data_IF_733180603867
#
_entry.id   IF_733180603867
#
_cell.length_a   1.000
_cell.length_b   1.000
_cell.length_c   1.000
_cell.angle_alpha   90.00
_cell.angle_beta   90.00
_cell.angle_gamma   90.00
#
_symmetry.space_group_name_H-M   'P 1'
#
loop_
_entity.id
_entity.type
_entity.pdbx_description
1 polymer ?
#
# COMPACT_ATOMS: atom_id res chain seq x y z
N UNK A 1 -14.25 -17.52 -8.85
CA UNK A 1 -13.56 -16.69 -7.79
C UNK A 1 -14.62 -15.40 -7.83
N UNK A 2 -14.97 -14.56 -6.61
CA UNK A 2 -16.23 -13.19 -6.78
C UNK A 2 -14.77 -12.37 -7.55
N UNK A 3 -15.78 -11.82 -8.48
CA UNK A 3 -14.83 -10.70 -9.48
C UNK A 3 -15.01 -9.20 -8.46
N UNK A 4 -14.27 -8.18 -8.53
CA UNK A 4 -14.69 -6.82 -7.81
C UNK A 4 -14.30 -5.33 -8.81
N UNK A 5 -15.06 -5.05 -9.11
CA UNK A 5 -14.70 -3.14 -9.07
C UNK A 5 -13.12 -2.96 -8.95
N UNK A 6 -12.77 -1.94 -10.13
CA UNK A 6 -10.99 -1.36 -9.19
C UNK A 6 -10.98 -0.34 -9.62
N UNK A 7 -10.28 0.89 -8.84
CA UNK A 7 -9.80 1.68 -9.40
C UNK A 7 -8.49 2.49 -8.54
N UNK A 8 -7.72 2.72 -9.12
CA UNK A 8 -5.81 3.02 -8.20
C UNK A 8 -5.99 4.37 -8.49
N UNK A 9 -6.63 5.25 -7.90
CA UNK A 9 -6.38 6.73 -7.28
C UNK A 9 -4.98 7.14 -6.54
N UNK A 10 -5.01 8.17 -6.95
CA UNK A 10 -3.41 9.09 -6.14
C UNK A 10 -4.37 9.98 -5.07
N UNK A 11 -3.57 9.99 -3.93
CA UNK A 11 -3.89 10.70 -2.86
C UNK A 11 -2.70 11.36 -2.48
N UNK A 12 -2.20 12.23 -2.81
CA UNK A 12 -0.47 12.98 -2.61
C UNK A 12 0.30 12.38 -2.67
N UNK A 13 2.01 12.88 -3.14
CA UNK A 13 2.96 12.54 -3.65
C UNK A 13 4.18 12.99 -2.49
N UNK A 14 5.01 12.89 -2.53
CA UNK A 14 6.64 12.78 -2.11
C UNK A 14 7.73 13.00 -3.30
N UNK A 15 9.02 13.68 -2.91
CA UNK A 15 10.02 13.67 -4.08
C UNK A 15 10.99 13.27 -3.19
N UNK A 16 11.61 12.41 -3.64
CA UNK A 16 12.77 11.85 -3.34
C UNK A 16 14.37 11.78 -4.77
N UNK A 17 15.29 11.55 -4.60
CA UNK A 17 16.43 11.11 -5.59
C UNK A 17 16.02 9.72 -6.31
N UNK A 18 15.98 9.39 -7.76
CA UNK A 18 15.58 8.08 -8.16
C UNK A 18 16.42 7.05 -7.53
N UNK A 19 17.69 7.12 -7.37
CA UNK A 19 18.68 6.70 -6.34
C UNK A 19 18.26 6.27 -5.54
N UNK A 20 17.75 6.70 -4.26
CA UNK A 20 17.37 6.19 -2.92
C UNK A 20 16.54 4.90 -3.39
N UNK A 21 15.30 4.85 -4.48
CA UNK A 21 14.27 3.73 -4.84
C UNK A 21 15.01 2.66 -5.76
N UNK A 22 16.11 3.01 -6.48
CA UNK A 22 16.18 2.49 -7.35
C UNK A 22 17.84 2.59 -7.57
N UNK A 23 18.74 1.36 -7.63
CA UNK A 23 20.13 1.28 -7.21
C UNK A 23 21.07 1.88 -9.12
N UNK A 24 21.45 2.77 -9.38
CA UNK A 24 21.89 3.71 -10.45
C UNK A 24 21.04 4.43 -11.09
N UNK A 25 20.07 4.69 -10.03
CA UNK A 25 18.98 5.70 -10.38
C UNK A 25 19.45 6.94 -10.60
N UNK A 26 18.73 8.16 -11.16
CA UNK A 26 19.42 9.91 -11.28
C UNK A 26 19.31 10.14 -9.42
N UNK A 27 20.33 10.84 -9.70
CA UNK A 27 20.32 11.92 -8.41
C UNK A 27 19.43 12.93 -8.42
N UNK A 28 18.53 12.99 -9.65
CA UNK A 28 17.08 13.92 -9.70
C UNK A 28 16.36 13.64 -8.87
N UNK A 29 14.90 14.39 -8.19
CA UNK A 29 14.12 14.28 -7.34
C UNK A 29 13.27 14.08 -8.42
N UNK A 30 12.43 12.81 -8.46
CA UNK A 30 11.16 12.31 -8.70
C UNK A 30 10.17 12.10 -8.04
N UNK A 31 9.17 12.18 -8.44
CA UNK A 31 7.46 12.18 -7.81
C UNK A 31 7.11 10.64 -7.61
N UNK A 32 6.96 10.22 -6.01
CA UNK A 32 6.19 9.25 -5.85
C UNK A 32 4.71 9.44 -5.02
N UNK A 33 3.51 8.87 -6.28
CA UNK A 33 2.58 9.27 -5.77
C UNK A 33 2.27 8.37 -4.69
N UNK A 34 1.04 8.66 -3.34
CA UNK A 34 0.74 7.84 -2.60
C UNK A 34 -0.50 7.20 -3.18
N UNK A 35 -0.69 6.31 -3.84
CA UNK A 35 -1.57 5.30 -4.20
C UNK A 35 -2.66 4.79 -3.52
N UNK A 36 -4.13 4.64 -3.76
CA UNK A 36 -5.25 4.15 -3.05
C UNK A 36 -6.07 3.09 -3.66
N UNK A 37 -5.97 2.37 -3.41
CA UNK A 37 -7.10 1.24 -4.13
C UNK A 37 -8.59 1.14 -3.77
N UNK A 38 -9.47 1.59 -4.76
CA UNK A 38 -10.93 1.57 -4.65
C UNK A 38 -11.35 0.04 -5.08
N UNK A 39 -12.09 -0.53 -4.04
CA UNK A 39 -12.37 -1.73 -4.45
C UNK A 39 -13.45 -1.99 -3.89
N UNK A 40 -14.47 -2.45 -5.37
CA UNK A 40 -15.74 -2.26 -5.29
C UNK A 40 -16.53 -4.08 -5.14
N UNK A 41 -16.79 -4.27 -4.23
CA UNK A 41 -16.89 -5.68 -3.52
C UNK A 41 -18.88 -5.92 -4.21
N UNK A 42 -19.21 -6.76 -5.26
CA UNK A 42 -20.76 -6.90 -5.58
C UNK A 42 -21.48 -7.10 -4.21
N UNK A 43 -21.29 -7.74 -3.19
CA UNK A 43 -22.34 -7.84 -1.87
C UNK A 43 -21.22 -7.35 -0.54
N UNK A 44 -20.58 -6.60 -0.72
CA UNK A 44 -20.53 -5.93 0.54
C UNK A 44 -19.42 -4.96 0.77
N UNK A 45 -19.82 -3.76 -0.39
CA UNK A 45 -19.73 -2.60 -0.78
C UNK A 45 -18.54 -2.14 -0.87
N UNK A 46 -17.43 -0.93 -0.02
CA UNK A 46 -16.10 -0.55 -0.81
C UNK A 46 -15.62 -0.97 -0.06
N UNK A 47 -13.92 -1.50 -0.37
CA UNK A 47 -13.02 -1.32 0.44
C UNK A 47 -11.96 -0.49 -0.02
N UNK A 48 -11.22 -0.12 1.10
CA UNK A 48 -10.02 1.10 0.35
C UNK A 48 -8.78 0.30 0.63
N UNK A 49 -7.57 0.13 -0.54
CA UNK A 49 -6.52 -0.36 -0.25
C UNK A 49 -5.15 0.87 0.22
N UNK A 50 -5.24 0.71 1.17
CA UNK A 50 -4.64 1.89 2.15
C UNK A 50 -4.82 3.47 2.30
N UNK A 51 -4.72 4.36 2.33
CA UNK A 51 -5.87 5.74 2.57
C UNK A 51 -4.62 6.93 2.03
N UNK A 52 -3.53 6.96 1.45
CA UNK A 52 -2.51 7.63 1.07
C UNK A 52 -2.34 8.84 1.92
N UNK A 53 -1.80 10.20 1.32
CA UNK A 53 -1.51 11.15 2.29
C UNK A 53 -2.87 11.92 2.44
N UNK A 54 -2.64 12.46 3.91
CA UNK A 54 -4.28 13.42 4.16
C UNK A 54 -3.16 14.63 5.15
N UNK A 55 -3.92 15.83 5.34
CA UNK A 55 -3.51 16.77 6.08
C UNK A 55 -3.33 16.49 7.24
N UNK A 56 -3.90 15.19 8.30
CA UNK A 56 -2.94 14.62 9.62
C UNK A 56 -1.82 14.27 9.05
N UNK A 57 -1.14 14.00 8.48
CA UNK A 57 0.31 13.83 8.06
C UNK A 57 1.35 14.68 8.66
N UNK A 58 0.98 16.10 8.19
CA UNK A 58 1.57 17.36 8.55
C UNK A 58 1.58 17.95 10.35
N UNK A 59 0.61 17.12 10.66
CA UNK A 59 -0.26 17.15 11.87
C UNK A 59 0.88 16.21 13.35
N UNK A 60 0.35 15.16 12.17
CA UNK A 60 1.32 13.78 13.11
C UNK A 60 3.32 14.15 13.13
N UNK A 61 3.15 14.76 12.13
CA UNK A 61 4.87 15.43 11.74
C UNK A 61 5.34 16.63 12.68
N UNK A 62 4.51 17.26 13.02
CA UNK A 62 4.87 18.68 13.33
C UNK A 62 5.64 18.53 14.96
N UNK A 63 5.17 17.73 15.86
CA UNK A 63 6.16 17.40 17.41
C UNK A 63 7.86 16.96 16.74
N UNK A 64 8.90 16.65 17.46
CA UNK A 64 10.10 16.17 17.74
C UNK A 64 9.93 15.20 18.33
N UNK A 65 9.97 13.54 18.03
CA UNK A 65 11.10 13.30 16.55
C UNK A 65 10.05 13.37 15.35
N UNK A 66 8.98 13.38 15.00
CA UNK A 66 8.49 12.85 14.13
C UNK A 66 8.62 14.15 12.84
N UNK A 67 8.81 15.19 13.28
CA UNK A 67 9.00 16.53 12.89
C UNK A 67 10.14 15.84 11.50
N UNK A 68 11.59 14.87 11.95
CA UNK A 68 12.79 14.49 11.01
C UNK A 68 12.11 13.85 10.49
N UNK A 69 10.52 12.81 10.17
CA UNK A 69 10.42 12.07 8.93
C UNK A 69 10.20 13.36 7.91
N UNK A 70 9.12 14.67 7.87
CA UNK A 70 8.73 14.79 7.42
C UNK A 70 10.20 15.78 6.78
N UNK A 71 11.17 16.58 7.50
CA UNK A 71 12.21 16.43 7.00
C UNK A 71 13.09 16.13 5.97
N UNK A 72 12.86 14.59 5.78
CA UNK A 72 13.75 13.18 5.23
C UNK A 72 12.47 12.96 3.96
N UNK A 73 11.36 12.77 4.03
CA UNK A 73 10.25 13.07 3.17
C UNK A 73 9.24 14.24 3.21
N UNK A 74 9.74 14.57 2.09
CA UNK A 74 8.79 16.14 1.60
C UNK A 74 7.90 15.67 0.53
N UNK A 75 6.62 16.34 1.65
CA UNK A 75 5.07 15.91 1.01
C UNK A 75 4.34 17.08 0.35
N UNK A 76 3.48 16.68 -0.51
CA UNK A 76 2.93 17.16 -1.40
C UNK A 76 1.13 17.10 -0.65
N UNK A 77 0.70 18.20 -0.09
CA UNK A 77 -0.71 17.94 0.60
C UNK A 77 -1.54 19.52 0.18
N UNK A 78 -2.30 19.31 -0.59
CA UNK A 78 -3.08 20.08 -0.96
C UNK A 78 -4.70 20.04 -0.52
N UNK A 79 -5.45 21.13 -0.81
CA UNK A 79 -6.69 21.55 -0.39
C UNK A 79 -7.31 19.45 -0.79
N UNK A 80 -7.70 19.70 -2.15
CA UNK A 80 -7.78 18.39 -2.77
C UNK A 80 -7.57 17.28 -2.32
N UNK A 81 -6.98 16.83 -1.35
CA UNK A 81 -7.02 15.83 -0.23
C UNK A 81 -6.81 15.76 0.76
N UNK A 82 -8.46 17.07 0.97
CA UNK A 82 -9.28 16.81 2.28
C UNK A 82 -9.78 15.67 2.27
N UNK A 83 -10.53 15.06 3.28
CA UNK A 83 -10.94 13.39 3.12
C UNK A 83 -12.44 13.50 2.12
N UNK A 84 -13.08 14.85 2.79
CA UNK A 84 -14.16 14.51 1.87
C UNK A 84 -14.00 15.32 0.59
N UNK A 85 -13.28 16.38 0.39
CA UNK A 85 -12.65 16.88 -1.46
C UNK A 85 -12.68 15.42 -1.89
N UNK A 86 -11.53 14.75 -1.76
CA UNK A 86 -10.96 14.10 -2.36
C UNK A 86 -12.31 12.40 -2.59
N UNK A 87 -13.01 12.43 -1.24
CA UNK A 87 -13.82 11.49 -2.12
C UNK A 87 -15.15 12.04 -3.13
N UNK A 88 -15.57 13.06 -2.84
CA UNK A 88 -16.43 13.93 -3.75
C UNK A 88 -16.09 14.00 -5.04
N UNK A 89 -14.56 14.38 -5.26
CA UNK A 89 -14.02 14.29 -6.37
C UNK A 89 -14.25 12.88 -7.17
N UNK A 90 -13.62 11.26 -6.42
CA UNK A 90 -13.64 10.49 -7.12
C UNK A 90 -15.22 9.77 -7.01
N UNK A 91 -16.16 10.36 -6.77
CA UNK A 91 -17.72 9.88 -6.50
C UNK A 91 -17.67 8.70 -5.53
N UNK A 92 -16.76 8.97 -4.20
CA UNK A 92 -16.64 7.76 -3.57
C UNK A 92 -17.89 8.47 -2.38
N UNK A 93 -18.58 7.39 -1.79
CA UNK A 93 -19.82 7.32 -1.17
C UNK A 93 -18.86 7.20 0.13
N UNK A 94 -18.67 7.86 1.29
CA UNK A 94 -18.01 7.42 2.64
C UNK A 94 -18.58 6.51 3.46
N UNK A 95 -20.25 6.12 3.01
CA UNK A 95 -20.45 5.38 4.20
C UNK A 95 -21.20 3.63 3.47
N UNK A 96 -20.44 3.90 2.33
CA UNK A 96 -20.67 2.19 1.30
C UNK A 96 -19.42 1.96 1.80
N UNK A 97 -18.31 2.89 2.23
CA UNK A 97 -16.91 1.88 3.03
C UNK A 97 -17.36 1.32 3.83
N UNK A 98 -16.86 -0.27 3.74
CA UNK A 98 -17.27 -1.13 4.35
C UNK A 98 -15.68 -1.16 5.41
N UNK A 99 -14.96 -1.01 4.60
CA UNK A 99 -13.18 -1.59 5.88
C UNK A 99 -12.22 -1.00 4.65
N UNK A 100 -11.29 -1.18 5.51
CA UNK A 100 -9.58 -0.82 4.70
C UNK A 100 -9.20 -1.72 5.28
N UNK A 101 -8.10 -2.36 4.29
CA UNK A 101 -7.03 -3.11 3.80
C UNK A 101 -5.33 -2.32 3.93
N UNK A 102 -4.73 -2.20 5.20
CA UNK A 102 -3.34 -1.80 5.23
C UNK A 102 -2.38 -2.81 4.86
N UNK A 103 -1.82 -2.37 3.61
CA UNK A 103 -0.47 -3.13 3.34
C UNK A 103 0.48 -3.14 4.53
N UNK A 104 0.49 -1.71 4.80
CA UNK A 104 1.88 -2.01 6.08
C UNK A 104 1.31 -0.27 6.59
N UNK A 105 1.82 -0.03 7.49
CA UNK A 105 1.95 0.96 8.36
C UNK A 105 3.01 2.01 7.94
N UNK A 106 3.31 2.56 6.90
CA UNK A 106 4.12 4.06 6.66
C UNK A 106 3.19 5.22 6.64
N UNK A 107 3.92 6.12 6.80
CA UNK A 107 2.51 7.67 7.00
C UNK A 107 1.98 7.38 5.68
N UNK A 108 2.26 7.21 4.78
CA UNK A 108 1.57 7.71 3.48
C UNK A 108 0.50 6.62 3.36
N UNK A 109 0.54 4.88 3.43
CA UNK A 109 -0.54 4.29 3.46
C UNK A 109 -1.37 4.36 4.60
N UNK A 110 -1.58 5.32 5.88
CA UNK A 110 -2.32 5.11 6.85
C UNK A 110 -2.67 6.49 7.33
N UNK A 111 -2.50 8.08 6.65
CA UNK A 111 -2.70 8.89 6.92
C UNK A 111 -4.32 9.41 6.85
N UNK A 112 -5.24 9.04 6.03
CA UNK A 112 -6.28 8.85 6.17
C UNK A 112 -7.38 7.77 6.95
N UNK A 113 -6.75 7.20 8.12
CA UNK A 113 -7.37 6.01 8.21
C UNK A 113 -8.12 6.41 9.52
N UNK A 114 -8.12 7.82 10.05
CA UNK A 114 -8.95 8.48 11.21
C UNK A 114 -9.75 8.48 10.56
N UNK A 115 -10.35 9.29 9.36
CA UNK A 115 -11.64 9.15 9.11
C UNK A 115 -12.35 7.73 8.83
N UNK A 116 -12.11 6.62 9.15
CA UNK A 116 -12.38 5.60 9.16
C UNK A 116 -12.46 4.86 10.58
N UNK A 117 -12.49 5.74 11.55
CA UNK A 117 -12.53 5.13 13.25
C UNK A 117 -13.40 4.08 13.04
N UNK A 118 -13.49 3.13 13.95
CA UNK A 118 -14.43 2.48 14.30
C UNK A 118 -14.77 1.18 12.65
N UNK A 119 -14.34 1.46 11.85
CA UNK A 119 -14.42 0.35 10.21
C UNK A 119 -13.74 -0.67 10.83
N UNK A 120 -13.69 -1.85 10.06
CA UNK A 120 -12.71 -3.08 10.11
C UNK A 120 -12.01 -2.59 9.23
N UNK A 121 -10.14 -2.95 9.94
CA UNK A 121 -8.82 -2.80 9.45
C UNK A 121 -8.66 -4.30 9.39
N UNK A 122 -8.31 -4.57 7.96
CA UNK A 122 -7.60 -5.72 7.75
C UNK A 122 -5.96 -5.39 7.30
N UNK A 123 -5.12 -5.90 8.53
CA UNK A 123 -3.71 -5.51 8.14
C UNK A 123 -2.69 -7.18 8.80
N UNK A 124 -1.83 -6.80 8.54
CA UNK A 124 -0.83 -7.81 9.25
C UNK A 124 -0.56 -7.41 10.65
N UNK A 125 -0.18 -8.22 11.94
CA UNK A 125 -0.59 -8.44 13.15
C UNK A 125 0.76 -8.01 13.69
N UNK A 126 2.03 -8.65 12.75
CA UNK A 126 3.58 -7.95 12.65
C UNK A 126 3.64 -6.54 12.88
N UNK A 127 2.62 -5.70 11.82
CA UNK A 127 3.01 -3.92 11.59
C UNK A 127 2.02 -3.77 12.62
N UNK A 128 1.01 -4.00 13.29
CA UNK A 128 -0.05 -3.12 13.89
C UNK A 128 1.54 -3.29 15.32
N UNK A 129 1.44 -4.03 15.74
CA UNK A 129 2.65 -5.04 16.82
C UNK A 129 3.70 -3.84 16.85
N UNK A 130 4.07 -3.55 15.37
CA UNK A 130 5.54 -3.11 15.60
C UNK A 130 5.40 -1.38 15.97
N UNK A 131 4.21 -0.75 15.35
CA UNK A 131 3.66 -0.02 15.63
C UNK A 131 3.18 0.97 16.83
N UNK A 132 2.92 -0.20 17.42
CA UNK A 132 2.19 -0.14 19.21
C UNK A 132 3.67 -0.19 19.97
N UNK A 133 4.35 -0.85 19.87
CA UNK A 133 5.82 -0.89 20.46
C UNK A 133 6.55 0.66 21.05
N UNK A 134 6.67 0.43 22.33
CA UNK A 134 7.33 2.31 22.91
C UNK A 134 8.66 2.53 22.48
N UNK A 135 9.15 3.87 21.59
CA UNK A 135 10.05 4.30 21.42
C UNK A 135 9.71 5.20 20.34
N UNK A 136 9.34 6.56 20.74
CA UNK A 136 9.23 7.75 19.24
C UNK A 136 10.38 7.58 18.49
N UNK A 137 11.41 7.87 19.00
CA UNK A 137 12.79 7.68 17.84
C UNK A 137 12.59 6.18 17.05
N UNK A 138 12.09 5.33 17.47
CA UNK A 138 12.08 3.93 16.88
C UNK A 138 11.59 3.80 15.87
N UNK A 139 10.08 4.21 16.23
CA UNK A 139 9.13 4.20 15.12
C UNK A 139 9.54 5.13 13.90
N UNK A 140 10.31 6.76 14.16
CA UNK A 140 10.67 7.84 13.25
C UNK A 140 11.55 7.11 11.90
N UNK A 141 12.67 6.69 12.85
CA UNK A 141 13.34 5.80 12.14
C UNK A 141 12.66 4.56 11.00
N UNK A 142 12.09 4.01 11.69
CA UNK A 142 11.05 3.18 10.57
C UNK A 142 9.82 3.55 9.42
N UNK A 143 9.87 5.02 10.05
CA UNK A 143 8.23 5.34 9.13
C UNK A 143 7.43 5.51 9.73
N UNK A 144 7.67 5.14 10.61
CA UNK A 144 5.48 4.94 11.71
C UNK A 144 5.58 6.18 12.38
N UNK A 145 4.64 6.67 12.08
CA UNK A 145 3.23 7.64 13.08
C UNK A 145 2.32 7.13 13.33
N UNK A 146 2.72 6.75 15.04
CA UNK A 146 1.28 6.32 15.87
C UNK A 146 0.31 7.00 16.02
N UNK A 147 0.30 8.45 15.75
CA UNK A 147 -0.88 9.25 16.21
C UNK A 147 -1.89 9.13 14.48
N UNK A 148 -0.99 8.79 13.80
CA UNK A 148 -1.73 8.58 12.52
C UNK A 148 -3.43 7.68 12.49
N UNK A 149 -2.97 6.25 13.26
CA UNK A 149 -3.75 4.95 13.19
C UNK A 149 -4.35 5.10 14.70
N UNK A 150 -5.77 5.82 14.82
CA UNK A 150 -6.65 5.31 16.14
C UNK A 150 -6.18 4.06 16.88
N UNK A 151 -6.76 4.30 18.04
CA UNK A 151 -6.63 3.14 19.21
C UNK A 151 -7.77 2.33 18.76
N UNK A 152 -8.71 2.68 17.90
CA UNK A 152 -10.27 1.95 17.75
C UNK A 152 -9.59 0.79 16.58
N UNK A 153 -8.37 0.85 16.16
CA UNK A 153 -7.75 -0.23 15.56
C UNK A 153 -7.37 -1.45 16.08
N UNK A 154 -6.96 -1.36 17.25
CA UNK A 154 -6.36 -2.20 18.21
C UNK A 154 -8.05 -3.29 18.74
N UNK A 155 -9.34 -2.82 18.06
CA UNK A 155 -10.42 -3.75 18.62
C UNK A 155 -11.09 -4.11 16.83
N UNK A 156 -11.19 -3.09 16.24
CA UNK A 156 -11.22 -3.46 14.59
C UNK A 156 -10.72 -3.80 13.88
N UNK A 157 -9.14 -4.57 14.09
CA UNK A 157 -8.15 -5.37 13.24
C UNK A 157 -8.58 -6.59 12.97
N UNK A 158 -8.72 -6.86 11.78
CA UNK A 158 -8.73 -8.30 11.21
C UNK A 158 -7.17 -8.65 10.87
N UNK A 159 -6.94 -9.19 12.11
CA UNK A 159 -5.38 -10.40 10.86
C UNK A 159 -5.43 -10.81 9.37
N UNK A 160 -4.54 -10.64 8.65
CA UNK A 160 -3.97 -11.26 7.30
C UNK A 160 -3.84 -13.49 7.89
N UNK A 161 -3.44 -13.45 9.14
CA UNK A 161 -2.60 -14.39 9.63
C UNK A 161 -4.16 -15.34 9.72
N UNK A 162 -5.03 -14.84 10.54
CA UNK A 162 -6.59 -15.35 11.06
C UNK A 162 -6.87 -15.86 9.91
N UNK A 163 -7.01 -15.03 8.70
CA UNK A 163 -7.58 -15.74 7.55
C UNK A 163 -7.41 -17.11 6.94
N UNK A 164 -8.36 -17.74 6.41
CA UNK A 164 -8.20 -18.94 5.83
C UNK A 164 -6.62 -18.62 4.86
N UNK A 165 -6.20 -19.56 4.89
CA UNK A 165 -5.13 -19.90 3.57
C UNK A 165 -5.57 -20.64 2.32
N UNK A 166 -5.78 -19.82 1.12
CA UNK A 166 -5.83 -20.71 0.17
C UNK A 166 -5.02 -20.85 -1.26
N UNK A 167 -5.14 -21.59 -2.45
CA UNK A 167 -4.35 -21.41 -2.93
C UNK A 167 -4.56 -19.84 -4.44
N UNK A 168 -3.35 -19.36 -4.69
CA UNK A 168 -3.76 -18.41 -5.38
C UNK A 168 -4.04 -19.35 -6.85
N UNK A 169 -4.35 -18.70 -8.14
CA UNK A 169 -4.56 -19.34 -9.36
C UNK A 169 -3.36 -18.81 -10.40
N UNK A 170 -2.57 -20.10 -11.32
CA UNK A 170 -1.96 -19.98 -12.23
C UNK A 170 -1.81 -18.75 -12.52
N UNK A 171 -2.68 -17.31 -12.58
CA UNK A 171 -1.95 -16.01 -12.93
C UNK A 171 -1.47 -15.52 -12.09
N UNK A 172 -1.38 -16.04 -11.00
CA UNK A 172 -0.36 -15.05 -10.00
C UNK A 172 1.14 -15.64 -9.65
N UNK A 173 1.24 -17.23 -10.34
CA UNK A 173 2.41 -17.82 -10.03
C UNK A 173 4.32 -16.77 -10.31
N UNK A 174 4.62 -16.81 -9.37
CA UNK A 174 5.09 -18.10 -8.33
C UNK A 174 4.48 -17.85 -7.22
N UNK A 175 3.66 -16.68 -6.99
CA UNK A 175 2.87 -16.91 -5.88
C UNK A 175 1.67 -17.74 -5.91
N UNK A 176 2.05 -18.78 -4.49
CA UNK A 176 0.77 -20.06 -4.72
C UNK A 176 0.07 -20.36 -3.63
N UNK A 177 -0.22 -19.31 -2.61
CA UNK A 177 -1.12 -19.27 -1.42
C UNK A 177 -0.94 -17.91 -1.21
N UNK A 178 -2.17 -17.47 -0.51
CA UNK A 178 -2.73 -16.24 -0.14
C UNK A 178 -3.61 -16.41 1.03
N UNK A 179 -4.18 -15.35 1.88
CA UNK A 179 -5.36 -15.26 2.98
C UNK A 179 -6.45 -14.97 2.29
N UNK A 180 -7.38 -15.52 2.11
CA UNK A 180 -8.68 -15.16 1.91
C UNK A 180 -9.19 -14.29 2.97
N UNK A 181 -9.12 -13.07 3.30
CA UNK A 181 -9.64 -11.91 4.35
C UNK A 181 -11.26 -11.83 4.28
N UNK A 182 -11.91 -11.97 3.12
CA UNK A 182 -13.68 -11.73 3.52
C UNK A 182 -14.02 -13.45 3.82
N UNK A 183 -13.20 -14.83 3.08
CA UNK A 183 -14.15 -15.66 3.12
C UNK A 183 -15.03 -16.54 1.82
N UNK A 184 -14.36 -15.43 0.90
CA UNK A 184 -15.34 -15.43 -0.49
C UNK A 184 -14.28 -15.96 -1.81
N UNK A 185 -12.69 -16.11 -1.84
CA UNK A 185 -12.03 -15.68 -2.50
C UNK A 185 -11.99 -14.73 -3.39
N UNK A 186 -12.89 -13.52 -2.95
CA UNK A 186 -12.56 -12.41 -3.92
C UNK A 186 -10.95 -11.90 -3.27
N UNK A 187 -10.41 -11.54 -2.38
CA UNK A 187 -9.80 -10.29 -1.97
C UNK A 187 -8.40 -11.55 -1.30
N UNK A 188 -7.65 -11.47 -1.60
CA UNK A 188 -6.62 -12.30 -1.18
C UNK A 188 -5.11 -11.93 -0.94
N UNK A 189 -5.29 -12.22 0.64
CA UNK A 189 -3.88 -10.99 1.26
C UNK A 189 -2.37 -11.61 0.47
N UNK A 190 -1.65 -11.51 -0.05
CA UNK A 190 -0.15 -12.06 -0.48
C UNK A 190 1.21 -11.42 0.88
N UNK A 191 1.84 -12.23 1.34
CA UNK A 191 2.79 -12.09 2.32
C UNK A 191 4.18 -11.52 0.88
N UNK A 192 4.55 -10.11 1.28
CA UNK A 192 5.67 -9.88 0.21
C UNK A 192 6.57 -8.87 1.24
N UNK A 193 7.69 -9.56 2.00
CA UNK A 193 8.22 -9.23 3.06
C UNK A 193 9.35 -8.50 2.67
N UNK A 194 10.26 -7.92 3.27
CA UNK A 194 11.30 -7.26 3.23
C UNK A 194 11.39 -5.49 3.46
N UNK A 195 10.30 -5.01 3.03
CA UNK A 195 9.82 -3.48 2.87
C UNK A 195 9.87 -2.84 4.50
N UNK A 196 9.16 -3.31 5.09
CA UNK A 196 9.05 -3.42 6.46
C UNK A 196 8.79 -4.36 7.81
N UNK A 197 8.22 -5.08 8.39
CA UNK A 197 7.41 -5.80 9.47
C UNK A 197 6.20 -5.74 8.77
N UNK A 198 5.64 -6.91 8.70
CA UNK A 198 3.95 -7.05 8.31
C UNK A 198 3.47 -6.30 6.70
N UNK A 199 4.80 -6.62 5.91
CA UNK A 199 4.19 -5.98 4.97
C UNK A 199 3.61 -6.97 3.75
N UNK A 200 2.08 -6.67 3.41
CA UNK A 200 1.61 -7.49 2.66
C UNK A 200 1.07 -6.62 1.11
N UNK A 201 0.56 -7.53 0.20
CA UNK A 201 -0.23 -6.97 -1.03
C UNK A 201 -1.31 -7.45 -0.89
N UNK A 202 -2.48 -7.48 -2.01
CA UNK A 202 -3.23 -8.18 -2.53
C UNK A 202 -3.86 -8.52 -3.82
N UNK A 203 -4.07 -9.67 -3.79
CA UNK A 203 -4.19 -10.20 -5.03
C UNK A 203 -6.31 -10.44 -5.42
N UNK A 204 -6.77 -10.34 -6.75
CA UNK A 204 -8.04 -10.44 -6.81
C UNK A 204 -8.06 -10.25 -8.40
N UNK A 205 -9.21 -10.47 -9.03
CA UNK A 205 -9.67 -10.46 -10.10
C UNK A 205 -10.61 -9.81 -10.49
N UNK A 206 -10.73 -8.48 -11.53
CA UNK A 206 -11.57 -7.53 -11.96
C UNK A 206 -12.51 -7.87 -12.19
N UNK A 207 -13.84 -7.40 -12.53
CA UNK A 207 -15.17 -7.48 -13.03
C UNK A 207 -14.73 -7.45 -14.89
N UNK A 208 -13.85 -7.17 -15.61
CA UNK A 208 -13.49 -7.59 -16.76
C UNK A 208 -12.17 -8.82 -16.42
N UNK A 209 -12.36 -9.17 -15.56
CA UNK A 209 -11.64 -10.54 -15.69
C UNK A 209 -9.52 -10.67 -15.55
N UNK A 210 -9.02 -8.97 -14.96
CA UNK A 210 -8.01 -9.06 -15.27
C UNK A 210 -7.41 -9.41 -13.68
N UNK A 211 -6.49 -9.93 -14.14
CA UNK A 211 -5.85 -10.52 -12.56
C UNK A 211 -5.17 -9.18 -11.95
N UNK A 212 -4.91 -8.73 -10.93
CA UNK A 212 -4.02 -7.87 -10.40
C UNK A 212 -3.64 -8.54 -9.03
N UNK A 213 -2.18 -7.96 -8.89
CA UNK A 213 -1.64 -7.61 -7.73
C UNK A 213 -1.39 -6.57 -7.46
N UNK A 214 -1.70 -5.95 -6.22
CA UNK A 214 -0.94 -4.65 -5.55
C UNK A 214 0.40 -4.85 -4.42
N UNK A 215 1.27 -4.50 -4.96
CA UNK A 215 2.50 -4.97 -4.72
C UNK A 215 2.76 -3.86 -3.45
N UNK A 216 1.86 -3.19 -3.01
CA UNK A 216 2.19 -1.78 -2.07
C UNK A 216 3.89 -1.38 -2.37
N UNK A 217 4.78 -1.10 -1.18
CA UNK A 217 6.29 -1.14 -1.51
C UNK A 217 7.14 -2.18 -0.94
N UNK A 218 6.27 -3.52 -1.67
CA UNK A 218 7.14 -4.15 -2.13
C UNK A 218 8.47 -4.27 -3.30
N UNK A 219 8.28 -3.06 -3.93
CA UNK A 219 8.60 -2.37 -5.18
C UNK A 219 7.77 -0.90 -5.25
N UNK A 220 9.08 0.33 -5.52
CA UNK A 220 8.49 1.12 -5.87
C UNK A 220 7.95 1.71 -7.22
N UNK A 221 8.68 1.24 -8.20
CA UNK A 221 7.80 0.64 -9.62
C UNK A 221 8.01 0.10 -10.41
N UNK A 222 7.44 0.05 -11.63
CA UNK A 222 7.20 -1.36 -12.97
C UNK A 222 8.49 -1.20 -13.28
N UNK A 223 9.17 -0.44 -13.53
CA UNK A 223 10.78 -0.56 -13.90
C UNK A 223 11.72 -1.24 -13.00
N UNK A 224 11.96 -1.33 -11.91
CA UNK A 224 12.28 -1.84 -10.76
C UNK A 224 11.90 -3.45 -11.06
N UNK A 225 10.44 -4.07 -11.15
CA UNK A 225 10.02 -5.27 -11.29
C UNK A 225 10.60 -5.41 -12.77
N UNK A 226 10.75 -4.40 -14.01
CA UNK A 226 10.85 -5.18 -14.99
C UNK A 226 12.53 -5.30 -14.96
N UNK A 227 13.56 -4.42 -14.76
CA UNK A 227 15.11 -4.28 -14.76
C UNK A 227 15.40 -5.61 -13.34
N UNK A 228 14.56 -5.93 -12.51
CA UNK A 228 14.43 -6.68 -11.57
C UNK A 228 15.93 -5.85 -10.97
N UNK A 229 15.95 -4.72 -10.75
CA UNK A 229 16.67 -3.70 -9.80
C UNK A 229 16.39 -3.48 -8.71
N UNK A 230 16.57 -3.08 -7.71
CA UNK A 230 16.76 -3.16 -5.84
C UNK A 230 16.75 -1.81 -5.52
N UNK A 231 16.13 -1.26 -4.51
CA UNK A 231 16.95 -0.15 -3.83
C UNK A 231 18.26 -0.82 -3.64
N UNK A 232 19.47 0.57 -3.38
CA UNK A 232 21.04 0.44 -2.22
C UNK A 232 20.71 -0.49 -1.15
N UNK A 233 21.13 -1.19 -0.97
CA UNK A 233 21.45 -1.47 0.53
C UNK A 233 21.24 -0.78 1.71
N UNK A 234 21.78 0.02 1.40
CA UNK A 234 21.31 1.29 2.48
C UNK A 234 19.81 1.61 2.98
N UNK A 235 19.34 2.00 1.79
CA UNK A 235 17.53 1.98 1.78
C UNK A 235 16.73 1.00 2.45
N UNK A 236 17.17 -0.33 1.99
CA UNK A 236 16.32 -1.54 2.30
C UNK A 236 17.00 -2.03 3.49
N UNK A 237 18.19 -1.60 4.21
CA UNK A 237 18.61 -1.96 5.53
C UNK A 237 18.13 -1.16 6.82
N UNK A 238 17.69 0.05 6.46
CA UNK A 238 17.67 1.32 7.25
C UNK A 238 15.87 1.32 7.20
N UNK A 239 15.26 0.87 6.17
CA UNK A 239 12.98 0.83 6.42
C UNK A 239 12.91 -0.98 6.57
N UNK A 240 14.03 -2.27 5.97
CA UNK A 240 13.51 -3.45 6.16
C UNK A 240 14.42 -4.23 7.05
N UNK A 241 14.51 -5.07 5.36
CA UNK A 241 15.46 -6.18 5.26
C UNK A 241 16.09 -6.61 3.89
N UNK A 242 17.31 -6.37 3.50
CA UNK A 242 17.86 -6.53 2.54
C UNK A 242 17.53 -8.04 1.84
N UNK A 243 17.83 -8.92 2.25
CA UNK A 243 17.47 -10.44 2.01
C UNK A 243 16.14 -10.61 1.54
N UNK A 244 15.06 -10.59 2.54
CA UNK A 244 13.69 -10.68 1.96
C UNK A 244 13.10 -9.76 1.01
N UNK A 245 13.59 -8.44 1.30
CA UNK A 245 13.19 -7.68 -0.22
C UNK A 245 13.79 -8.34 -1.29
N UNK A 246 14.79 -8.61 -1.31
CA UNK A 246 15.31 -8.82 -2.92
C UNK A 246 14.33 -10.36 -3.23
N UNK A 247 14.29 -10.98 -2.68
CA UNK A 247 13.76 -12.56 -2.62
C UNK A 247 11.57 -12.29 -3.00
N UNK A 248 11.45 -10.94 -2.95
CA UNK A 248 10.29 -10.47 -3.09
C UNK A 248 10.28 -10.12 -4.12
N UNK A 249 11.19 -9.11 -4.77
CA UNK A 249 11.35 -8.24 -5.75
C UNK A 249 11.51 -9.29 -7.20
N UNK A 250 12.80 -10.77 -6.66
CA UNK A 250 12.65 -11.87 -7.15
C UNK A 250 11.17 -12.55 -7.68
N UNK A 251 10.27 -12.38 -7.27
CA UNK A 251 9.00 -13.36 -6.82
C UNK A 251 8.32 -12.30 -8.12
N UNK A 252 8.40 -11.38 -7.83
CA UNK A 252 7.70 -10.20 -8.79
C UNK A 252 7.73 -9.87 -9.86
N UNK A 253 9.38 -10.23 -10.30
CA UNK A 253 10.19 -10.32 -11.45
C UNK A 253 9.48 -11.39 -12.33
N UNK A 254 9.52 -12.82 -11.73
CA UNK A 254 9.55 -14.07 -12.17
C UNK A 254 7.62 -13.91 -12.67
N UNK A 255 6.63 -13.31 -11.17
CA UNK A 255 5.36 -13.54 -11.98
C UNK A 255 4.82 -12.71 -13.18
N UNK A 256 5.55 -11.09 -12.97
CA UNK A 256 5.63 -10.46 -14.40
C UNK A 256 5.99 -10.85 -15.38
N UNK A 257 7.04 -12.05 -15.77
CA UNK A 257 7.94 -12.53 -16.78
C UNK A 257 6.55 -13.79 -17.29
N UNK A 258 6.29 -14.66 -16.20
CA UNK A 258 4.78 -15.89 -16.66
C UNK A 258 3.95 -15.41 -17.22
N UNK A 259 3.74 -14.16 -16.54
CA UNK A 259 2.23 -13.93 -17.01
C UNK A 259 2.07 -11.86 -17.41
N UNK A 260 2.30 -11.86 -18.71
CA UNK A 260 2.23 -10.42 -19.08
C UNK A 260 0.83 -9.50 -18.69
N UNK A 261 -0.11 -9.90 -18.75
CA UNK A 261 -1.11 -10.09 -18.66
C UNK A 261 -1.51 -9.30 -16.77
N UNK A 262 -1.31 -10.20 -15.86
CA UNK A 262 -0.88 -9.92 -14.76
C UNK A 262 -0.47 -8.57 -14.54
N UNK A 263 -1.62 -7.73 -14.01
CA UNK A 263 -0.87 -6.45 -13.22
C UNK A 263 -0.57 -6.41 -12.18
N UNK A 264 0.70 -5.69 -12.07
CA UNK A 264 1.30 -5.71 -11.00
C UNK A 264 1.56 -4.12 -10.19
N UNK A 265 0.67 -3.95 -9.30
CA UNK A 265 0.95 -2.20 -8.84
C UNK A 265 1.04 -1.83 -7.97
N UNK A 266 2.59 -1.46 -7.84
CA UNK A 266 3.24 -0.68 -6.78
C UNK A 266 2.89 1.08 -6.16
N UNK A 267 2.44 0.98 -5.21
CA UNK A 267 1.94 2.08 -4.46
C UNK A 267 2.57 3.61 -4.66
N UNK A 268 3.76 3.64 -5.28
CA UNK A 268 4.39 5.29 -5.89
C UNK A 268 4.77 4.88 -7.21
N UNK A 269 4.08 4.13 -8.06
CA UNK A 269 4.24 4.06 -10.15
C UNK A 269 3.17 4.52 -10.41
N UNK A 270 3.25 5.76 -11.31
CA UNK A 270 2.15 6.67 -11.70
C UNK A 270 1.42 5.64 -12.92
N UNK A 271 3.14 5.36 -13.71
CA UNK A 271 3.56 4.65 -15.15
C UNK A 271 2.14 3.66 -14.97
N UNK A 272 2.15 2.50 -13.72
CA UNK A 272 1.43 1.28 -13.33
C UNK A 272 0.18 1.47 -13.47
N UNK A 273 -0.33 2.85 -12.75
CA UNK A 273 -1.71 3.25 -12.35
C UNK A 273 -2.61 3.35 -13.89
N UNK A 274 -1.71 4.10 -14.91
CA UNK A 274 -2.90 4.67 -16.00
C UNK A 274 -3.69 3.49 -16.30
N UNK A 275 -3.63 2.26 -16.44
CA UNK A 275 -4.68 1.02 -16.47
C UNK A 275 -5.93 1.03 -16.22
N UNK A 276 -5.75 1.61 -14.81
CA UNK A 276 -7.15 1.48 -13.79
C UNK A 276 -7.55 3.06 -13.63
N UNK A 277 -6.82 4.40 -13.61
CA UNK A 277 -7.62 5.49 -13.44
C UNK A 277 -9.03 5.22 -14.17
N UNK A 278 -9.73 5.70 -13.36
CA UNK A 278 -11.32 6.23 -13.69
C UNK A 278 -11.04 7.06 -14.96
N UNK A 279 -12.16 7.25 -15.47
CA UNK A 279 -12.54 8.22 -16.82
C UNK A 279 -12.09 9.47 -16.49
N UNK A 280 -12.25 10.10 -15.42
CA UNK A 280 -12.08 11.45 -15.32
C UNK A 280 -11.11 11.81 -15.23
N UNK A 281 -9.55 11.56 -15.21
CA UNK A 281 -8.44 12.22 -15.14
C UNK A 281 -7.77 12.06 -16.08
N UNK A 282 -7.97 12.02 -17.22
CA UNK A 282 -7.56 12.23 -19.05
C UNK A 282 -7.17 13.33 -19.30
#
# INVERSE_FOLDING_TARGET
MTRVGFRWLERGSTRHPEIMTLSGGSLCAVDFPAMVGVIEHPARGLFLFDTGYDPAFLRATNPFPERLYRWTTPVEIGAALEWKNWLKTHAIDEEQIAGTIISHFHGDHVAGMRHLAGKPVFCARAGLDTLRKPGRFSRVRQGLLAALVPTSVDVTARFFEDAAEVALNKAFAPFESGRDILGDGSLIAVELPGHCPGHWGLAFTTEEGRSVLLAADAVWSGKAIAERRPPPRITTSLLGQTKPYRATLDRLHAAAANNGELAILPSHCRESACQFRGDDEA
#
